data_IF_641320041218
#
_entry.id   IF_641320041218
#
_cell.length_a   1.000
_cell.length_b   1.000
_cell.length_c   1.000
_cell.angle_alpha   90.00
_cell.angle_beta   90.00
_cell.angle_gamma   90.00
#
_symmetry.space_group_name_H-M   'P 1'
#
loop_
_entity.id
_entity.type
_entity.pdbx_description
1 polymer ?
#
# COMPACT_ATOMS: atom_id res chain seq x y z
N UNK A 1 3.79 10.89 11.68
CA UNK A 1 4.98 10.16 11.31
C UNK A 1 6.19 11.32 10.67
N UNK A 2 5.60 11.60 9.62
CA UNK A 2 6.38 12.37 8.57
C UNK A 2 6.30 13.91 8.61
N UNK A 3 4.79 14.67 8.86
CA UNK A 3 4.72 16.00 9.37
C UNK A 3 4.46 15.96 10.35
N UNK A 4 3.67 14.79 11.50
CA UNK A 4 3.07 15.32 12.70
C UNK A 4 1.56 15.18 12.43
N UNK A 5 1.08 15.46 11.27
CA UNK A 5 -0.24 15.82 11.50
C UNK A 5 -1.03 14.80 10.25
N UNK A 6 -2.48 15.11 10.45
CA UNK A 6 -3.50 13.91 9.31
C UNK A 6 -3.29 14.63 8.33
N UNK A 7 -3.65 13.87 7.11
CA UNK A 7 -3.35 14.79 5.93
C UNK A 7 -4.82 14.95 5.28
N UNK A 8 -5.73 15.04 5.84
CA UNK A 8 -6.40 15.09 6.08
C UNK A 8 -7.93 15.39 7.43
N UNK A 9 -8.43 16.70 7.46
CA UNK A 9 -9.15 16.69 8.69
C UNK A 9 -10.62 15.75 8.37
N UNK A 10 -11.22 15.27 9.68
CA UNK A 10 -12.47 14.43 9.81
C UNK A 10 -13.73 14.70 10.46
N UNK A 11 -13.19 16.13 10.80
CA UNK A 11 -14.06 17.30 11.32
C UNK A 11 -15.55 17.41 10.65
N UNK A 12 -15.23 17.27 9.23
CA UNK A 12 -16.40 17.54 8.36
C UNK A 12 -16.17 16.33 7.65
N UNK A 13 -16.86 15.35 7.56
CA UNK A 13 -16.68 14.16 6.33
C UNK A 13 -16.84 14.72 5.04
N UNK A 14 -18.20 15.29 4.61
CA UNK A 14 -18.15 15.64 3.23
C UNK A 14 -17.11 16.60 2.66
N UNK A 15 -16.72 17.94 3.11
CA UNK A 15 -15.59 18.40 2.78
C UNK A 15 -13.92 17.64 2.70
N UNK A 16 -14.07 16.46 3.81
CA UNK A 16 -12.52 15.39 3.23
C UNK A 16 -13.24 14.87 2.27
N UNK A 17 -13.87 14.33 1.69
CA UNK A 17 -14.20 13.59 0.46
C UNK A 17 -13.89 14.45 -0.12
N UNK A 18 -14.16 15.58 -0.71
CA UNK A 18 -14.17 16.55 -1.99
C UNK A 18 -12.77 16.78 -1.91
N UNK A 19 -12.17 17.18 -0.85
CA UNK A 19 -10.44 17.34 -0.95
C UNK A 19 -9.85 15.81 -1.23
N UNK A 20 -9.91 14.67 -0.93
CA UNK A 20 -10.13 14.33 -1.30
C UNK A 20 -9.75 13.64 -2.87
N UNK A 21 -10.60 13.63 -3.22
CA UNK A 21 -11.13 13.32 -4.72
C UNK A 21 -10.66 14.63 -5.22
N UNK A 22 -10.44 16.02 -5.02
CA UNK A 22 -9.82 17.35 -5.78
C UNK A 22 -8.00 16.69 -5.41
N UNK A 23 -7.53 16.16 -5.16
CA UNK A 23 -6.65 15.60 -4.98
C UNK A 23 -5.71 16.80 -4.19
N UNK A 24 -6.15 17.26 -3.46
CA UNK A 24 -5.62 18.71 -2.71
C UNK A 24 -4.74 18.04 -1.28
N UNK A 25 -3.88 18.04 -1.32
CA UNK A 25 -2.82 17.71 -0.10
C UNK A 25 -2.00 18.75 0.09
N UNK A 26 -1.79 19.45 1.30
CA UNK A 26 -1.01 20.66 1.65
C UNK A 26 -0.08 20.18 2.82
N UNK A 27 1.28 20.38 2.41
CA UNK A 27 2.35 19.82 3.64
C UNK A 27 2.90 21.09 4.12
N UNK A 28 2.82 21.11 5.69
CA UNK A 28 3.29 22.31 6.67
C UNK A 28 4.12 22.79 6.19
N UNK A 29 4.80 24.24 5.48
CA UNK A 29 5.81 25.04 5.62
C UNK A 29 6.83 24.69 6.83
N UNK A 30 6.64 24.58 8.48
CA UNK A 30 7.16 24.56 9.39
C UNK A 30 8.37 22.99 9.07
N UNK A 31 7.49 22.03 8.25
CA UNK A 31 8.01 20.87 8.49
C UNK A 31 8.94 20.36 6.86
N UNK A 32 10.72 20.68 7.19
CA UNK A 32 11.15 19.93 5.98
C UNK A 32 10.98 18.31 5.52
N UNK A 33 10.14 18.04 4.44
CA UNK A 33 10.28 17.06 3.44
C UNK A 33 10.27 17.23 2.20
N UNK A 34 11.59 16.17 2.16
CA UNK A 34 11.95 16.08 0.52
C UNK A 34 11.24 16.01 -0.45
N UNK A 35 11.45 16.78 -1.48
CA UNK A 35 10.59 16.27 -2.57
C UNK A 35 10.26 14.83 -3.43
N UNK A 36 11.04 14.01 -3.39
CA UNK A 36 10.98 12.48 -3.33
C UNK A 36 9.93 12.07 -2.40
N UNK A 37 9.88 12.50 -1.22
CA UNK A 37 8.88 11.82 -0.26
C UNK A 37 7.10 12.93 -0.47
N UNK A 38 7.18 13.92 -1.21
CA UNK A 38 6.21 14.51 -0.81
C UNK A 38 5.52 14.15 -2.38
N UNK A 39 5.97 13.31 -3.14
CA UNK A 39 5.96 12.44 -4.23
C UNK A 39 5.29 11.11 -4.51
N UNK A 40 5.63 10.28 -3.71
CA UNK A 40 5.80 9.31 -3.03
C UNK A 40 4.03 9.23 -2.09
N UNK A 41 4.10 10.25 -1.56
CA UNK A 41 2.64 10.15 -0.20
C UNK A 41 1.50 10.99 -1.48
N UNK A 42 2.12 11.90 -2.54
CA UNK A 42 0.80 12.20 -3.78
C UNK A 42 0.50 10.75 -4.57
N UNK A 43 1.40 10.06 -4.42
CA UNK A 43 0.78 8.62 -5.62
C UNK A 43 0.44 8.00 -4.64
N UNK A 44 0.50 7.44 -3.40
CA UNK A 44 -0.29 6.30 -2.25
C UNK A 44 -1.33 6.96 -2.24
N UNK A 45 -1.72 8.46 -1.35
CA UNK A 45 -3.19 8.87 -1.77
C UNK A 45 -3.60 9.30 -3.10
N UNK A 46 -3.73 8.80 -3.93
CA UNK A 46 -4.42 9.08 -5.17
C UNK A 46 -6.08 8.42 -5.21
N UNK A 47 -6.79 9.13 -5.63
CA UNK A 47 -8.34 9.38 -5.35
C UNK A 47 -8.93 8.08 -6.20
N UNK A 48 -8.20 7.96 -7.29
CA UNK A 48 -8.65 6.80 -8.22
C UNK A 48 -7.74 5.49 -7.88
N UNK A 49 -8.50 3.96 -7.61
CA UNK A 49 -7.47 3.07 -6.89
C UNK A 49 -6.63 2.50 -7.87
N UNK A 50 -6.81 2.39 -9.06
CA UNK A 50 -6.11 2.01 -10.71
C UNK A 50 -4.66 3.40 -10.84
N UNK A 51 -4.84 4.56 -10.43
CA UNK A 51 -3.93 4.93 -10.35
C UNK A 51 -2.93 5.08 -9.08
N UNK A 52 -3.83 4.88 -7.99
CA UNK A 52 -2.56 5.05 -6.70
C UNK A 52 -1.28 3.87 -6.81
N UNK A 53 -0.54 4.07 -6.37
CA UNK A 53 1.01 3.50 -6.29
C UNK A 53 1.04 1.78 -5.95
N UNK A 54 1.42 0.88 -6.66
CA UNK A 54 1.43 -0.34 -6.31
C UNK A 54 2.61 -0.31 -5.23
N UNK A 55 2.21 -1.73 -4.77
CA UNK A 55 3.56 -2.05 -4.00
C UNK A 55 4.73 -1.86 -4.11
N UNK A 56 4.95 -2.96 -5.34
CA UNK A 56 6.00 -2.87 -6.79
C UNK A 56 7.11 -1.87 -6.80
N UNK A 57 5.95 -0.32 -6.80
CA UNK A 57 6.14 1.02 -7.60
C UNK A 57 6.98 1.52 -6.16
N UNK A 58 6.13 1.47 -4.97
CA UNK A 58 6.42 2.06 -3.35
C UNK A 58 7.75 1.59 -3.40
N UNK A 59 7.80 0.11 -3.65
CA UNK A 59 9.42 -0.28 -3.22
C UNK A 59 10.34 0.27 -4.03
N UNK A 60 10.17 0.40 -5.28
CA UNK A 60 10.81 1.64 -6.11
C UNK A 60 10.96 2.60 -5.97
N UNK A 61 10.27 3.27 -5.62
CA UNK A 61 10.79 4.36 -4.81
C UNK A 61 11.55 5.60 -4.68
N UNK A 62 12.08 6.62 -5.19
CA UNK A 62 13.54 7.31 -5.36
C UNK A 62 13.62 7.96 -3.41
N UNK A 63 12.46 7.70 -2.93
CA UNK A 63 12.22 8.25 -1.66
C UNK A 63 12.72 6.72 -1.18
N UNK A 64 12.75 5.88 -1.11
CA UNK A 64 12.64 4.48 -0.14
C UNK A 64 13.90 4.00 -1.28
N UNK A 65 15.16 4.40 -2.20
CA UNK A 65 16.18 3.94 -2.69
C UNK A 65 17.28 4.52 -1.88
N UNK A 66 18.05 3.84 -0.91
CA UNK A 66 18.83 4.08 -0.19
C UNK A 66 19.83 3.87 -1.45
N UNK A 67 21.22 4.81 -1.43
CA UNK A 67 22.59 4.40 -2.62
C UNK A 67 23.00 3.22 -2.04
N UNK A 68 23.04 2.71 -1.12
CA UNK A 68 24.01 1.54 -1.18
C UNK A 68 23.07 0.21 -1.13
N UNK A 69 22.20 0.15 -1.48
CA UNK A 69 21.35 -1.01 -0.61
C UNK A 69 20.22 -1.43 -2.11
N UNK A 70 20.35 -1.72 -3.11
CA UNK A 70 19.69 -2.51 -4.20
C UNK A 70 19.84 -4.16 -3.96
N UNK A 71 19.12 -4.38 -3.50
CA UNK A 71 19.08 -6.00 -3.16
C UNK A 71 19.47 -6.43 -2.33
N UNK A 72 18.66 -6.82 -1.12
CA UNK A 72 19.01 -8.29 -0.49
C UNK A 72 18.20 -7.78 0.74
N UNK A 73 18.27 -6.91 1.33
CA UNK A 73 17.35 -6.77 3.22
C UNK A 73 16.00 -6.74 3.42
N UNK A 74 15.21 -6.17 2.36
CA UNK A 74 13.34 -6.48 2.85
C UNK A 74 12.94 -7.37 2.84
N UNK A 75 13.88 -8.87 2.11
CA UNK A 75 13.29 -10.22 2.46
C UNK A 75 13.37 -10.48 3.89
N UNK A 76 14.24 -9.86 4.98
CA UNK A 76 14.47 -10.53 5.94
C UNK A 76 13.62 -9.85 7.19
N UNK A 77 12.96 -8.63 6.81
CA UNK A 77 11.83 -8.41 7.86
C UNK A 77 10.22 -8.72 8.01
N UNK A 78 9.96 -8.84 7.17
CA UNK A 78 8.91 -9.14 6.67
C UNK A 78 8.49 -10.77 7.30
N UNK A 79 9.48 -11.76 6.57
CA UNK A 79 9.28 -13.05 7.32
C UNK A 79 8.61 -12.98 9.14
N UNK A 80 9.59 -12.01 9.89
CA UNK A 80 9.40 -12.21 10.94
C UNK A 80 8.46 -11.79 11.96
N UNK A 81 7.44 -10.99 11.02
CA UNK A 81 6.53 -10.27 11.34
C UNK A 81 4.99 -10.96 11.06
N UNK A 82 5.00 -11.16 10.32
CA UNK A 82 3.95 -12.42 9.58
C UNK A 82 4.23 -13.51 8.46
N UNK A 83 4.34 -14.10 9.08
CA UNK A 83 4.56 -15.32 8.65
C UNK A 83 3.49 -15.71 7.85
N UNK A 84 1.91 -16.02 8.01
CA UNK A 84 1.36 -16.80 7.29
C UNK A 84 1.05 -16.19 6.04
N UNK A 85 1.17 -14.80 5.73
CA UNK A 85 0.56 -14.03 4.47
C UNK A 85 1.28 -13.97 3.19
N UNK A 86 2.40 -15.26 3.30
CA UNK A 86 3.22 -15.22 1.90
C UNK A 86 3.04 -16.51 1.23
N UNK A 87 2.26 -17.60 1.80
CA UNK A 87 1.88 -18.74 1.25
C UNK A 87 0.72 -18.64 0.07
N UNK A 88 0.84 -18.10 -1.05
CA UNK A 88 0.56 -17.97 -1.69
C UNK A 88 0.13 -19.04 -3.08
N UNK A 89 0.95 -20.46 -2.59
CA UNK A 89 1.50 -21.39 -3.25
C UNK A 89 0.06 -22.11 -3.80
N UNK A 90 -0.90 -22.26 -2.90
CA UNK A 90 -1.95 -23.71 -2.73
C UNK A 90 -3.59 -22.74 -3.31
N UNK A 91 -3.77 -21.61 -4.03
CA UNK A 91 -4.69 -21.30 -4.80
C UNK A 91 -5.32 -22.14 -5.94
N UNK A 92 -4.41 -22.40 -6.24
CA UNK A 92 -4.64 -23.60 -7.82
C UNK A 92 -5.26 -24.84 -7.38
N UNK A 93 -4.82 -25.60 -6.06
CA UNK A 93 -5.22 -26.74 -5.35
C UNK A 93 -6.76 -26.84 -4.68
N UNK A 94 -7.24 -25.97 -4.18
CA UNK A 94 -8.36 -25.07 -3.39
C UNK A 94 -9.55 -25.84 -4.62
N UNK A 95 -9.30 -25.37 -5.80
CA UNK A 95 -10.48 -25.20 -6.77
C UNK A 95 -10.55 -26.85 -7.31
N UNK A 96 -9.69 -28.26 -6.83
CA UNK A 96 -10.14 -29.41 -7.18
C UNK A 96 -10.53 -29.71 -6.28
N UNK A 97 -10.53 -29.74 -5.28
CA UNK A 97 -10.86 -30.39 -4.15
C UNK A 97 -12.82 -30.40 -3.54
N UNK A 98 -13.17 -29.00 -4.78
CA UNK A 98 -14.66 -29.05 -4.40
C UNK A 98 -15.27 -29.87 -5.75
N UNK A 99 -15.00 -30.63 -6.58
CA UNK A 99 -15.62 -30.92 -7.88
C UNK A 99 -15.70 -32.47 -7.42
N UNK A 100 -15.75 -32.99 -5.78
CA UNK A 100 -16.35 -34.20 -6.33
C UNK A 100 -17.26 -34.36 -5.02
N UNK A 101 -18.39 -34.17 -5.20
CA UNK A 101 -19.40 -34.57 -4.53
C UNK A 101 -20.74 -34.66 -5.30
N UNK A 102 -20.82 -35.85 -5.93
CA UNK A 102 -21.76 -36.48 -6.52
C UNK A 102 -21.71 -37.98 -6.89
N UNK A 103 -22.06 -38.84 -6.00
CA UNK A 103 -22.98 -40.06 -6.36
C UNK A 103 -23.04 -40.73 -5.01
N UNK A 104 -24.16 -41.50 -4.82
CA UNK A 104 -24.36 -42.61 -3.67
C UNK A 104 -25.41 -42.26 -2.84
N UNK A 105 -26.89 -41.38 -3.04
CA UNK A 105 -27.80 -42.70 -3.74
C UNK A 105 -27.53 -44.03 -2.75
N UNK A 106 -28.63 -44.31 -1.79
CA UNK A 106 -29.12 -44.95 -1.17
C UNK A 106 -30.28 -45.58 -1.82
#
# INVERSE_FOLDING_TARGET
MLTGIMPFDDSKVMEMVQIQKARSLTFPKARKVSSRAKVLVMKMLEPEPKLRASLVQIEAAAWLASPGETSGRLRQGVSKVFPQLLSVKNLRELRKSKGASKRNEV
#
